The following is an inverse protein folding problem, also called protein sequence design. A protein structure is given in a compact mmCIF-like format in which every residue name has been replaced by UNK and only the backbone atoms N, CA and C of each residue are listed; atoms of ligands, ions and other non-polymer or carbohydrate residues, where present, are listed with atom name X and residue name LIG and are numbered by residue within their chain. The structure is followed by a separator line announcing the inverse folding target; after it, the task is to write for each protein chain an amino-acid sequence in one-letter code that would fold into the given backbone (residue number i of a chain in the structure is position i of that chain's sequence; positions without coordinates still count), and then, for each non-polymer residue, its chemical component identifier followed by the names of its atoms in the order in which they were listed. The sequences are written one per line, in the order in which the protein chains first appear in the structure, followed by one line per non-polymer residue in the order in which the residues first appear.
data_IF_196737647567
#
_entry.id   IF_196737647567
#
_cell.length_a   1.000
_cell.length_b   1.000
_cell.length_c   1.000
_cell.angle_alpha   90.00
_cell.angle_beta   90.00
_cell.angle_gamma   90.00
#
_symmetry.space_group_name_H-M   'P 1'
#
loop_
_entity.id
_entity.type
_entity.pdbx_description
1 polymer ?
#
# COMPACT_ATOMS: atom_id res chain seq x y z
N UNK A 1 -34.77 -28.74 14.62
CA UNK A 1 -34.02 -27.40 14.06
C UNK A 1 -35.84 -26.83 13.99
N UNK A 2 -36.01 -25.80 14.70
CA UNK A 2 -36.75 -24.93 13.98
C UNK A 2 -36.90 -24.21 12.67
N UNK A 3 -38.11 -23.81 12.80
CA UNK A 3 -38.39 -22.83 11.01
C UNK A 3 -37.61 -21.65 11.32
N UNK A 4 -37.45 -20.96 12.43
CA UNK A 4 -36.89 -19.57 12.59
C UNK A 4 -35.30 -20.14 12.39
N UNK A 5 -35.00 -21.24 12.81
CA UNK A 5 -33.18 -21.46 12.96
C UNK A 5 -32.97 -21.52 11.74
N UNK A 6 -33.57 -22.41 10.44
CA UNK A 6 -33.43 -22.45 9.43
C UNK A 6 -33.66 -20.92 8.48
N UNK A 7 -34.26 -20.18 8.92
CA UNK A 7 -34.22 -18.64 8.41
C UNK A 7 -32.98 -18.03 9.08
N UNK A 8 -32.31 -18.09 9.93
CA UNK A 8 -31.58 -17.48 10.85
C UNK A 8 -30.50 -18.24 9.86
N UNK A 9 -30.00 -19.44 9.69
CA UNK A 9 -29.13 -19.75 8.82
C UNK A 9 -28.94 -19.20 7.30
N UNK A 10 -30.17 -19.38 6.81
CA UNK A 10 -30.41 -18.58 5.60
C UNK A 10 -29.83 -17.28 5.20
N UNK A 11 -30.52 -16.11 6.26
CA UNK A 11 -29.68 -14.84 6.20
C UNK A 11 -28.34 -15.15 6.45
N UNK A 12 -28.06 -15.76 7.63
CA UNK A 12 -26.38 -15.50 7.93
C UNK A 12 -25.50 -15.69 6.68
N UNK A 13 -25.81 -16.91 5.61
CA UNK A 13 -25.12 -17.55 4.39
C UNK A 13 -25.50 -16.24 3.56
N UNK A 14 -26.71 -15.54 3.24
CA UNK A 14 -26.89 -14.60 2.25
C UNK A 14 -26.09 -13.00 2.90
N UNK A 15 -25.90 -12.97 3.91
CA UNK A 15 -25.24 -12.19 4.94
C UNK A 15 -23.48 -11.82 4.39
N UNK A 16 -23.24 -13.31 4.56
CA UNK A 16 -21.84 -13.89 4.42
C UNK A 16 -21.01 -13.34 2.71
N UNK A 17 -22.41 -14.13 1.98
CA UNK A 17 -22.02 -13.96 0.44
C UNK A 17 -22.01 -12.15 -0.12
N UNK A 18 -23.02 -11.91 0.57
CA UNK A 18 -22.68 -10.23 0.01
C UNK A 18 -21.17 -9.30 0.66
N UNK A 19 -21.07 -9.97 1.55
CA UNK A 19 -19.69 -9.03 2.39
C UNK A 19 -18.68 -9.82 1.50
N UNK A 20 -18.20 -10.77 1.13
CA UNK A 20 -17.31 -11.87 0.63
C UNK A 20 -17.49 -10.79 -1.09
N UNK A 21 -18.34 -10.54 -1.53
CA UNK A 21 -18.28 -9.93 -3.27
C UNK A 21 -18.39 -8.50 -3.16
N UNK A 22 -18.72 -7.79 -1.88
CA UNK A 22 -18.04 -6.60 -1.07
C UNK A 22 -16.35 -6.52 -1.36
N UNK A 23 -16.37 -7.40 -0.49
CA UNK A 23 -14.92 -7.19 -0.37
C UNK A 23 -13.54 -7.86 -1.76
N UNK A 24 -14.27 -8.47 -2.14
CA UNK A 24 -13.99 -8.86 -3.87
C UNK A 24 -13.68 -7.87 -4.32
N UNK A 25 -14.54 -7.06 -4.79
CA UNK A 25 -14.86 -5.81 -5.09
C UNK A 25 -13.49 -4.76 -4.96
N UNK A 26 -13.74 -4.71 -3.44
CA UNK A 26 -12.82 -3.63 -2.72
C UNK A 26 -11.41 -3.84 -2.94
N UNK A 27 -10.69 -5.24 -3.09
CA UNK A 27 -9.55 -6.22 -3.30
C UNK A 27 -9.60 -5.70 -5.02
N UNK A 28 -10.10 -5.86 -6.17
CA UNK A 28 -10.06 -5.60 -7.09
C UNK A 28 -9.97 -4.08 -7.57
N UNK A 29 -10.67 -3.37 -6.91
CA UNK A 29 -10.13 -1.81 -7.08
C UNK A 29 -9.10 -1.02 -6.69
N UNK A 30 -8.52 -1.95 -5.44
CA UNK A 30 -6.78 -1.49 -4.81
C UNK A 30 -6.00 -2.26 -6.10
N UNK A 31 -6.11 -3.03 -6.73
CA UNK A 31 -5.49 -4.17 -7.78
C UNK A 31 -5.16 -3.32 -8.91
N UNK A 32 -6.79 -2.76 -9.46
CA UNK A 32 -6.82 -1.93 -10.23
C UNK A 32 -5.81 -0.52 -10.53
N UNK A 33 -5.49 -0.30 -9.29
CA UNK A 33 -4.59 0.83 -8.93
C UNK A 33 -3.06 0.94 -9.20
N UNK A 34 -2.62 -0.20 -8.82
CA UNK A 34 -1.62 -0.52 -8.46
C UNK A 34 -1.27 -2.10 -7.67
N UNK A 35 -0.02 -2.73 -7.79
CA UNK A 35 0.47 -3.88 -7.09
C UNK A 35 0.40 -3.86 -6.16
N UNK A 36 -0.63 -4.75 -5.26
CA UNK A 36 -0.58 -4.85 -3.88
C UNK A 36 0.18 -5.80 -3.43
N UNK A 37 1.11 -6.33 -1.81
CA UNK A 37 1.15 -7.21 -1.50
C UNK A 37 -0.02 -8.29 -0.73
N UNK A 38 0.21 -9.42 -0.84
CA UNK A 38 -0.76 -10.11 0.31
C UNK A 38 -1.22 -9.44 1.54
N UNK A 39 -0.22 -9.32 2.26
CA UNK A 39 0.03 -8.94 3.24
C UNK A 39 -0.82 -7.51 3.71
N UNK A 40 -0.49 -6.66 2.62
CA UNK A 40 -0.77 -4.95 2.85
C UNK A 40 -2.53 -4.93 1.90
N UNK A 41 -3.06 -6.20 1.45
CA UNK A 41 -4.24 -6.29 1.33
C UNK A 41 -4.80 -6.66 1.98
N UNK A 42 -4.58 -8.05 3.38
CA UNK A 42 -5.39 -8.15 4.55
C UNK A 42 -5.16 -6.83 5.19
N UNK A 43 -4.41 -6.05 5.66
CA UNK A 43 -4.12 -4.88 6.56
C UNK A 43 -5.57 -3.90 5.81
N UNK A 44 -5.39 -3.56 4.47
CA UNK A 44 -6.53 -3.13 3.37
C UNK A 44 -7.80 -3.25 4.33
N UNK A 45 -8.18 -4.68 3.59
CA UNK A 45 -9.49 -5.10 4.14
C UNK A 45 -10.05 -5.49 5.98
N UNK A 46 -9.12 -5.54 6.10
CA UNK A 46 -9.82 -5.63 7.91
C UNK A 46 -10.03 -4.41 8.26
N UNK A 47 -9.63 -3.63 7.68
CA UNK A 47 -9.17 -2.25 7.82
C UNK A 47 -11.08 -1.35 7.67
N UNK A 48 -12.04 -1.23 8.18
CA UNK A 48 -13.57 -0.63 7.58
C UNK A 48 -13.26 0.26 6.72
N UNK A 49 -14.28 0.34 5.36
CA UNK A 49 -14.09 1.18 4.19
C UNK A 49 -14.51 2.51 4.75
N UNK A 50 -13.49 3.53 4.63
CA UNK A 50 -14.00 5.01 5.16
C UNK A 50 -15.08 5.11 4.31
N UNK A 51 -16.63 5.63 5.40
CA UNK A 51 -17.94 5.53 5.02
C UNK A 51 -17.66 6.76 4.07
N UNK A 52 -17.95 7.30 2.61
CA UNK A 52 -17.93 8.06 2.21
C UNK A 52 -19.47 9.07 1.85
N UNK A 53 -18.79 10.03 2.80
CA UNK A 53 -20.07 10.74 3.43
C UNK A 53 -20.25 11.65 1.92
N UNK A 54 -21.53 10.80 0.93
CA UNK A 54 -21.72 11.69 -0.06
C UNK A 54 -21.82 13.42 0.25
N UNK A 55 -20.73 14.07 -0.23
CA UNK A 55 -20.65 15.43 -0.06
C UNK A 55 -22.24 15.26 -1.16
N UNK A 56 -23.32 15.85 -0.69
CA UNK A 56 -24.58 16.67 -0.84
C UNK A 56 -23.71 17.98 -1.87
N UNK A 57 -24.00 17.57 -3.30
CA UNK A 57 -23.30 18.81 -4.54
C UNK A 57 -24.46 20.04 -3.98
N UNK A 58 -24.00 20.82 -3.06
CA UNK A 58 -24.63 22.17 -3.16
C UNK A 58 -23.50 23.00 -4.48
N UNK A 59 -24.62 23.13 -5.09
CA UNK A 59 -23.64 23.94 -5.95
C UNK A 59 -23.12 25.12 -6.07
N UNK A 60 -21.66 25.40 -6.20
CA UNK A 60 -21.51 26.68 -6.58
C UNK A 60 -20.27 27.01 -7.55
N UNK A 61 -20.66 27.38 -8.92
CA UNK A 61 -19.77 27.65 -9.93
C UNK A 61 -18.83 28.63 -9.74
N UNK A 62 -17.68 28.28 -10.62
CA UNK A 62 -16.20 29.69 -10.55
C UNK A 62 -15.13 29.23 -10.20
N UNK A 63 -14.29 29.55 -10.73
CA UNK A 63 -13.07 29.48 -10.77
C UNK A 63 -11.85 28.60 -11.49
N UNK A 64 -11.51 29.42 -12.87
CA UNK A 64 -10.59 28.80 -13.63
C UNK A 64 -9.05 29.11 -12.84
N UNK A 65 -8.18 28.10 -12.89
CA UNK A 65 -6.95 28.01 -12.69
C UNK A 65 -6.06 26.80 -13.54
N UNK A 66 -5.78 26.83 -14.38
CA UNK A 66 -4.20 26.37 -14.99
C UNK A 66 -3.33 26.35 -14.11
N UNK A 67 -3.02 25.25 -13.91
CA UNK A 67 -1.54 24.82 -13.42
C UNK A 67 -0.84 23.28 -13.28
N UNK A 68 -0.62 23.26 -14.58
CA UNK A 68 0.29 22.10 -15.03
C UNK A 68 1.07 22.06 -13.17
N UNK A 69 1.23 20.84 -13.50
CA UNK A 69 2.08 20.72 -12.20
C UNK A 69 2.16 18.37 -11.96
N UNK A 70 3.47 18.07 -12.54
CA UNK A 70 4.29 16.72 -12.30
C UNK A 70 3.80 16.37 -11.26
N UNK A 71 3.68 15.22 -10.90
CA UNK A 71 3.64 14.07 -9.74
C UNK A 71 4.67 14.61 -8.64
N UNK A 72 4.88 15.41 -7.41
CA UNK A 72 5.97 15.41 -6.72
C UNK A 72 5.17 14.06 -5.46
N UNK A 73 6.08 13.48 -5.73
CA UNK A 73 6.19 12.05 -4.58
C UNK A 73 6.79 12.36 -3.55
N UNK A 74 6.13 13.14 -2.39
CA UNK A 74 6.59 13.66 -1.37
C UNK A 74 6.41 12.27 -0.27
N UNK A 75 7.79 11.64 0.24
CA UNK A 75 7.66 10.43 0.62
C UNK A 75 8.14 11.44 2.16
N UNK A 76 7.53 12.27 2.85
CA UNK A 76 8.01 12.96 4.38
C UNK A 76 6.73 12.12 5.28
N UNK A 77 6.90 10.79 5.58
CA UNK A 77 6.34 10.54 6.87
C UNK A 77 7.15 11.15 8.13
N UNK A 78 6.72 12.54 8.43
CA UNK A 78 7.53 13.12 9.82
C UNK A 78 6.33 12.47 10.79
N UNK A 79 6.88 11.60 12.16
CA UNK A 79 6.09 11.32 12.86
C UNK A 79 6.11 12.40 13.73
N UNK A 80 5.13 13.29 14.18
CA UNK A 80 4.51 14.10 14.87
C UNK A 80 3.00 13.39 15.32
N UNK A 81 2.68 13.14 16.59
CA UNK A 81 2.14 12.97 17.50
C UNK A 81 0.94 13.94 17.64
N UNK A 82 0.06 14.64 16.91
CA UNK A 82 -1.09 15.52 16.89
C UNK A 82 -2.33 14.71 18.00
N UNK A 83 -2.13 15.55 18.89
CA UNK A 83 -3.45 14.96 19.79
C UNK A 83 -4.97 15.56 19.04
N UNK A 84 -5.39 14.53 18.50
CA UNK A 84 -6.50 14.77 18.05
C UNK A 84 -7.74 14.86 18.72
N UNK A 85 -8.42 15.76 18.54
CA UNK A 85 -9.29 16.24 19.83
C UNK A 85 -10.52 15.23 19.50
N UNK A 86 -11.36 14.62 21.01
CA UNK A 86 -12.73 14.01 21.50
C UNK A 86 -13.34 14.63 20.48
N UNK A 87 -13.47 12.97 19.62
CA UNK A 87 -14.45 13.26 18.63
C UNK A 87 -15.94 12.86 19.21
N UNK A 88 -16.99 13.67 18.84
CA UNK A 88 -18.36 13.54 19.53
C UNK A 88 -18.73 12.24 19.50
N UNK A 89 -19.76 12.21 20.29
CA UNK A 89 -20.49 11.14 21.35
C UNK A 89 -21.78 10.85 20.54
N UNK A 90 -21.49 10.25 18.65
CA UNK A 90 -22.88 10.03 18.35
C UNK A 90 -23.77 8.93 18.95
N UNK A 91 -24.80 8.73 19.43
CA UNK A 91 -25.89 8.06 19.17
C UNK A 91 -26.11 6.94 18.41
N UNK A 92 -25.87 5.75 18.78
CA UNK A 92 -25.47 4.61 18.31
C UNK A 92 -27.17 3.60 17.72
N UNK A 93 -28.05 4.72 17.01
CA UNK A 93 -29.02 4.45 16.72
C UNK A 93 -29.33 3.96 15.02
N UNK A 94 -28.29 3.28 14.45
CA UNK A 94 -28.71 2.75 12.91
C UNK A 94 -28.56 1.60 12.65
N UNK A 95 -29.54 1.22 12.18
CA UNK A 95 -29.84 -0.42 12.17
C UNK A 95 -28.79 -1.20 11.55
N UNK A 96 -28.37 -2.67 11.98
CA UNK A 96 -27.43 -3.40 12.05
C UNK A 96 -27.60 -3.64 10.26
N UNK A 97 -26.63 -3.14 9.72
CA UNK A 97 -26.27 -3.25 8.14
C UNK A 97 -25.07 -3.98 7.99
N UNK A 98 -25.26 -5.50 8.08
CA UNK A 98 -24.30 -5.92 7.78
C UNK A 98 -23.09 -5.83 7.52
N UNK A 99 -23.26 -4.68 6.39
CA UNK A 99 -22.15 -4.49 5.68
C UNK A 99 -21.08 -3.39 6.26
N UNK A 100 -21.69 -3.23 7.14
CA UNK A 100 -20.73 -2.02 8.15
C UNK A 100 -19.97 -2.96 9.24
N UNK A 101 -20.39 -4.68 9.38
CA UNK A 101 -19.07 -5.03 10.23
C UNK A 101 -17.77 -5.44 9.69
N UNK A 102 -17.19 -5.18 10.55
CA UNK A 102 -15.67 -5.57 10.00
C UNK A 102 -15.35 -6.83 9.66
N UNK A 103 -15.08 -7.28 8.46
CA UNK A 103 -15.02 -8.90 7.97
C UNK A 103 -13.79 -9.85 9.00
N UNK A 104 -13.97 -11.01 9.05
CA UNK A 104 -13.82 -11.69 9.71
C UNK A 104 -12.11 -11.75 9.03
N UNK A 105 -10.98 -11.87 9.45
CA UNK A 105 -10.40 -12.62 8.57
C UNK A 105 -9.79 -13.56 8.37
N UNK A 106 -10.78 -15.07 8.43
CA UNK A 106 -10.84 -16.12 7.32
C UNK A 106 -11.76 -15.70 6.05
N UNK A 107 -12.89 -14.62 6.31
CA UNK A 107 -13.03 -14.17 5.21
C UNK A 107 -12.17 -13.84 3.55
N UNK A 108 -11.68 -12.97 4.85
CA UNK A 108 -10.53 -11.71 4.51
C UNK A 108 -9.19 -12.98 3.19
N UNK A 109 -8.75 -13.90 4.10
CA UNK A 109 -7.78 -14.88 3.74
C UNK A 109 -8.54 -15.35 2.45
N UNK A 110 -9.54 -15.89 2.49
CA UNK A 110 -10.54 -17.34 1.34
C UNK A 110 -10.93 -16.28 0.72
N UNK A 111 -11.06 -14.52 0.25
CA UNK A 111 -10.80 -13.67 -0.80
C UNK A 111 -9.91 -13.67 -1.25
N UNK A 112 -8.61 -13.54 -0.22
CA UNK A 112 -7.23 -13.42 -1.53
C UNK A 112 -6.43 -14.60 -1.99
N UNK A 113 -7.11 -15.84 -1.34
CA UNK A 113 -6.76 -16.78 -1.88
C UNK A 113 -7.68 -17.19 -3.39
N UNK A 114 -9.01 -16.79 -3.82
CA UNK A 114 -9.61 -16.69 -4.22
C UNK A 114 -8.83 -16.01 -5.76
N UNK A 115 -8.05 -14.65 -5.07
CA UNK A 115 -7.57 -14.11 -6.28
C UNK A 115 -5.96 -14.24 -6.71
N UNK A 116 -5.53 -14.79 -5.98
CA UNK A 116 -4.20 -15.56 -5.93
C UNK A 116 -4.58 -16.79 -6.90
N UNK A 117 -5.49 -17.73 -7.20
CA UNK A 117 -6.27 -18.55 -7.97
C UNK A 117 -5.69 -17.97 -9.60
N UNK A 118 -6.76 -16.39 -9.45
CA UNK A 118 -7.38 -16.04 -10.74
C UNK A 118 -5.86 -15.27 -11.15
N UNK A 119 -4.94 -14.87 -10.36
CA UNK A 119 -3.54 -14.40 -10.89
C UNK A 119 -3.81 -12.95 -10.81
N UNK A 120 -4.53 -12.25 -9.98
CA UNK A 120 -4.99 -10.95 -9.52
C UNK A 120 -4.36 -10.47 -8.76
N UNK A 121 -3.62 -11.65 -7.78
CA UNK A 121 -2.74 -10.97 -6.86
C UNK A 121 -1.53 -11.84 -6.92
N UNK A 122 -0.59 -10.78 -6.67
CA UNK A 122 1.30 -11.57 -6.97
C UNK A 122 1.94 -10.93 -6.12
N UNK A 123 2.59 -11.40 -4.80
CA UNK A 123 3.25 -11.03 -4.44
C UNK A 123 5.07 -10.85 -4.89
N UNK A 124 5.20 -11.62 -5.95
CA UNK A 124 6.06 -11.43 -6.83
C UNK A 124 6.38 -10.58 -7.82
N UNK A 125 5.79 -10.64 -8.67
CA UNK A 125 4.66 -9.09 -9.43
C UNK A 125 5.27 -7.83 -8.96
N UNK A 126 4.37 -7.78 -7.40
CA UNK A 126 4.47 -7.17 -7.24
C UNK A 126 5.89 -6.63 -6.93
N UNK A 127 6.92 -7.14 -5.98
CA UNK A 127 7.94 -7.02 -6.01
C UNK A 127 8.77 -7.04 -6.98
N UNK A 128 8.64 -7.28 -8.07
CA UNK A 128 9.13 -7.27 -9.22
C UNK A 128 8.89 -5.81 -9.86
N UNK A 129 7.64 -5.04 -9.58
CA UNK A 129 7.46 -3.94 -10.09
C UNK A 129 8.16 -2.71 -9.11
N UNK A 130 7.79 -3.19 -7.78
CA UNK A 130 8.82 -1.93 -6.99
C UNK A 130 10.49 -2.38 -6.98
N UNK A 131 11.03 -3.08 -7.10
CA UNK A 131 12.21 -2.91 -7.80
C UNK A 131 12.19 -2.49 -9.22
N UNK A 132 11.94 -2.80 -10.48
CA UNK A 132 11.69 -1.82 -11.19
C UNK A 132 11.96 -0.68 -11.50
N UNK A 133 10.67 -0.41 -11.07
CA UNK A 133 10.55 1.24 -9.89
C UNK A 133 11.79 1.63 -9.28
N UNK A 134 12.08 1.12 -8.58
CA UNK A 134 12.64 1.82 -7.64
C UNK A 134 15.21 1.58 -7.92
N UNK A 135 14.61 0.77 -8.70
CA UNK A 135 16.59 0.03 -9.44
C UNK A 135 17.53 0.85 -9.53
N UNK A 136 16.88 2.52 -10.14
CA UNK A 136 17.10 3.47 -10.58
C UNK A 136 17.73 4.86 -9.88
N UNK A 137 17.12 4.50 -8.75
CA UNK A 137 17.33 5.72 -7.22
C UNK A 137 17.81 5.50 -6.79
N UNK A 138 17.42 3.76 -6.11
CA UNK A 138 17.90 3.32 -4.31
C UNK A 138 18.79 1.89 -4.40
N UNK A 139 19.92 1.70 -3.86
CA UNK A 139 20.53 0.59 -3.41
C UNK A 139 19.45 -0.74 -2.97
N UNK A 140 20.14 -1.78 -2.97
CA UNK A 140 19.85 -3.06 -2.50
C UNK A 140 19.45 -2.94 -1.08
N UNK A 141 19.46 -2.58 -0.19
CA UNK A 141 19.37 -2.54 1.36
C UNK A 141 18.08 -1.19 1.40
N UNK A 142 18.10 -0.63 0.93
CA UNK A 142 16.80 0.13 1.08
C UNK A 142 15.39 -0.48 0.44
N UNK A 143 15.45 -1.13 -1.08
CA UNK A 143 14.68 -1.67 -1.08
C UNK A 143 14.35 -3.39 -0.72
N UNK A 144 15.25 -4.23 -0.08
CA UNK A 144 15.19 -4.85 1.08
C UNK A 144 13.81 -4.60 1.89
N UNK A 145 14.51 -3.56 2.59
CA UNK A 145 13.39 -2.79 3.77
C UNK A 145 12.40 -2.67 3.17
N UNK A 146 11.99 -2.01 1.87
CA UNK A 146 10.64 -1.23 1.78
C UNK A 146 9.95 -2.62 1.46
N UNK A 147 10.43 -3.82 0.52
CA UNK A 147 9.82 -5.11 0.40
C UNK A 147 9.47 -6.07 1.86
N UNK A 148 10.56 -5.50 2.82
CA UNK A 148 9.85 -6.30 4.02
C UNK A 148 8.60 -5.60 4.76
N UNK A 149 8.95 -4.05 4.33
CA UNK A 149 7.59 -3.30 5.26
C UNK A 149 6.38 -3.81 4.54
N UNK A 150 6.61 -4.18 3.39
CA UNK A 150 5.19 -4.82 2.75
C UNK A 150 4.97 -6.06 2.62
N UNK A 151 5.67 -6.95 3.81
CA UNK A 151 5.71 -7.90 4.18
C UNK A 151 5.98 -9.13 3.30
N UNK A 152 6.94 -8.99 2.72
CA UNK A 152 7.07 -10.07 1.98
C UNK A 152 7.95 -11.22 2.30
N UNK A 153 7.86 -12.58 2.09
CA UNK A 153 8.85 -13.17 2.29
C UNK A 153 10.31 -12.86 2.07
N UNK A 154 11.38 -13.64 3.07
CA UNK A 154 12.35 -13.04 2.60
C UNK A 154 13.51 -13.68 1.37
N UNK A 155 12.73 -15.37 1.50
CA UNK A 155 13.57 -15.65 0.16
C UNK A 155 13.27 -15.24 -1.12
N UNK A 156 12.04 -14.56 -1.03
CA UNK A 156 11.46 -14.11 -2.16
C UNK A 156 11.96 -12.65 -2.70
N UNK A 157 12.07 -12.06 -1.67
CA UNK A 157 13.41 -10.79 -1.20
C UNK A 157 14.53 -11.03 -1.91
N UNK A 158 15.03 -11.61 -1.35
CA UNK A 158 16.36 -12.31 -2.09
C UNK A 158 16.78 -13.04 -3.59
N UNK A 159 15.77 -13.37 -3.99
CA UNK A 159 15.28 -14.02 -5.24
C UNK A 159 15.09 -12.42 -6.19
N UNK A 160 14.04 -11.61 -6.08
CA UNK A 160 14.03 -10.80 -6.41
C UNK A 160 15.11 -9.53 -6.99
N UNK A 161 15.97 -9.29 -5.46
CA UNK A 161 16.93 -8.52 -5.46
C UNK A 161 18.78 -9.04 -5.79
N UNK A 162 18.58 -10.45 -6.18
CA UNK A 162 19.79 -10.75 -6.52
C UNK A 162 20.37 -10.02 -8.12
N UNK A 163 19.46 -10.15 -9.11
CA UNK A 163 19.90 -9.68 -10.30
C UNK A 163 20.56 -8.29 -10.30
N UNK A 164 20.55 -7.21 -8.88
CA UNK A 164 20.87 -6.20 -8.82
C UNK A 164 22.53 -5.97 -8.37
N UNK A 165 22.25 -7.06 -7.87
CA UNK A 165 23.80 -7.16 -6.78
C UNK A 165 25.36 -7.06 -7.93
N UNK A 166 25.19 -7.51 -8.92
CA UNK A 166 25.91 -7.10 -10.25
C UNK A 166 26.32 -5.83 -10.82
N UNK A 167 24.99 -4.89 -10.94
CA UNK A 167 25.17 -3.62 -11.06
C UNK A 167 24.98 -2.85 -10.07
N UNK A 168 25.25 -2.88 -8.80
CA UNK A 168 24.89 -1.65 -7.66
C UNK A 168 25.84 -0.77 -7.56
N UNK A 169 26.92 -1.10 -7.84
CA UNK A 169 28.52 -0.29 -8.33
C UNK A 169 27.90 0.88 -9.23
N UNK A 170 27.74 0.18 -10.48
CA UNK A 170 27.32 1.18 -11.91
C UNK A 170 25.80 2.07 -11.28
N UNK A 171 24.97 1.53 -10.86
CA UNK A 171 23.42 2.17 -10.67
C UNK A 171 24.11 3.62 -9.29
N UNK A 172 24.75 3.41 -8.48
CA UNK A 172 25.17 3.46 -7.31
C UNK A 172 25.92 5.23 -7.69
N UNK A 173 27.05 5.00 -8.66
CA UNK A 173 27.96 5.73 -9.34
C UNK A 173 26.75 6.93 -10.41
N UNK A 174 25.67 5.86 -10.90
CA UNK A 174 25.07 7.32 -12.10
C UNK A 174 23.73 7.85 -11.09
N UNK A 175 24.01 7.23 -9.98
CA UNK A 175 22.90 8.42 -8.85
C UNK A 175 23.95 9.43 -8.26
N UNK A 176 24.88 9.23 -8.43
CA UNK A 176 26.29 9.58 -7.32
C UNK A 176 26.35 10.89 -8.73
N UNK A 177 26.37 10.65 -9.77
CA UNK A 177 26.89 11.90 -10.93
C UNK A 177 25.98 12.34 -11.24
N UNK A 178 24.48 12.03 -11.44
CA UNK A 178 23.20 12.64 -11.54
C UNK A 178 23.16 14.32 -10.23
N UNK A 179 23.82 13.65 -9.09
CA UNK A 179 23.41 14.19 -8.43
C UNK A 179 24.44 15.34 -7.68
N UNK A 180 25.54 14.92 -7.97
CA UNK A 180 26.75 15.59 -7.48
C UNK A 180 28.03 16.04 -8.66
N UNK A 181 28.11 14.80 -9.75
CA UNK A 181 28.76 14.90 -10.36
C UNK A 181 30.10 15.52 -10.72
N UNK A 182 30.90 16.18 -9.64
CA UNK A 182 32.36 16.21 -9.20
C UNK A 182 32.61 15.62 -7.81
N UNK A 183 33.89 15.44 -8.40
CA UNK A 183 34.64 14.54 -7.04
C UNK A 183 34.80 15.49 -5.56
N UNK A 184 34.61 14.51 -4.09
CA UNK A 184 34.43 15.85 -3.05
C UNK A 184 36.18 16.13 -3.09
N UNK A 185 36.15 17.65 -2.67
CA UNK A 185 36.87 18.43 -2.50
C UNK A 185 37.83 18.39 -1.27
N UNK A 186 36.84 18.07 -0.41
CA UNK A 186 37.32 18.09 1.29
C UNK A 186 36.35 16.76 2.12
N UNK A 187 37.15 16.62 3.35
CA UNK A 187 36.17 15.31 3.99
C UNK A 187 34.85 15.60 4.41
N UNK A 188 34.44 17.21 4.30
CA UNK A 188 33.11 17.11 4.80
C UNK A 188 32.14 17.38 3.44
N UNK A 189 32.61 17.14 2.75
CA UNK A 189 31.88 16.93 1.27
C UNK A 189 31.86 15.32 0.65
N UNK A 190 33.19 14.67 1.39
CA UNK A 190 33.25 12.92 1.01
C UNK A 190 32.59 12.92 1.98
N UNK A 191 32.18 13.30 3.49
CA UNK A 191 31.24 12.73 4.12
C UNK A 191 29.40 13.19 3.72
N UNK A 192 29.18 13.91 3.02
CA UNK A 192 27.97 14.47 2.61
C UNK A 192 27.35 13.48 1.56
N UNK A 193 28.50 13.42 0.46
CA UNK A 193 28.25 12.39 -0.56
C UNK A 193 28.00 10.90 -0.37
N UNK A 194 28.42 10.53 0.54
CA UNK A 194 28.90 9.08 1.15
C UNK A 194 27.64 9.20 1.96
N UNK A 195 27.19 9.80 2.85
CA UNK A 195 25.68 9.72 3.51
C UNK A 195 24.67 9.87 2.54
N UNK A 196 24.75 10.04 1.72
CA UNK A 196 23.65 10.64 0.30
C UNK A 196 23.53 9.05 0.15
N UNK A 197 24.65 8.56 -0.24
CA UNK A 197 24.58 7.21 -0.85
C UNK A 197 23.54 6.40 0.24
N UNK A 198 24.58 5.69 0.89
CA UNK A 198 24.04 5.23 2.30
C UNK A 198 22.85 5.61 2.45
N UNK A 199 21.95 6.52 2.70
CA UNK A 199 20.49 6.97 2.97
C UNK A 199 19.99 6.61 1.88
N UNK A 200 20.12 6.08 0.75
CA UNK A 200 19.96 5.96 -0.21
C UNK A 200 19.68 4.30 -0.39
N UNK A 201 20.27 3.34 0.19
CA UNK A 201 20.66 2.29 0.12
C UNK A 201 21.69 1.18 -0.23
N UNK A 202 23.01 2.45 -0.58
CA UNK A 202 23.65 1.67 -1.85
C UNK A 202 24.75 1.46 -0.74
N UNK A 203 25.26 0.11 -0.84
CA UNK A 203 26.81 -0.30 0.65
C UNK A 203 28.21 -0.19 -0.16
#
# INVERSE_FOLDING_TARGET
MSFRDLQALVRADESESAQRSALKRRAIALLARREHSRAELTRKLLTPAPVRRRRRAGGRAGGQGDHEGAPVFDDAFDGKSGSWGRAPSFDRTEGDNPASRAPSPELVESVLDELEGMKLLSDRRMAESLVRNGAERFGRARLSHDLQRKGLDENLISNVLQPLAEDEKSRAQAVWQRRFGKPPTSLKEKARQYRFLVGRGFA
#
